data_IF_364430903768
#
_entry.id   IF_364430903768
#
_cell.length_a   1.000
_cell.length_b   1.000
_cell.length_c   1.000
_cell.angle_alpha   90.00
_cell.angle_beta   90.00
_cell.angle_gamma   90.00
#
_symmetry.space_group_name_H-M   'P 1'
#
loop_
_entity.id
_entity.type
_entity.pdbx_description
1 polymer ?
#
# COMPACT_ATOMS: atom_id res chain seq x y z
N UNK A 1 22.39 -25.41 -6.23
CA UNK A 1 22.15 -23.84 -5.67
C UNK A 1 21.35 -23.66 -5.03
N UNK A 2 21.35 -24.20 -3.88
CA UNK A 2 20.01 -23.72 -2.85
C UNK A 2 20.51 -23.48 -1.15
N UNK A 3 20.63 -22.72 -0.66
CA UNK A 3 21.42 -22.49 0.63
C UNK A 3 20.87 -20.68 0.76
N UNK A 4 20.13 -20.17 0.05
CA UNK A 4 20.01 -18.37 0.37
C UNK A 4 19.05 -18.03 0.64
N UNK A 5 18.33 -19.26 1.33
CA UNK A 5 16.48 -18.61 1.90
C UNK A 5 16.82 -18.86 2.91
N UNK A 6 17.43 -19.41 3.99
CA UNK A 6 17.32 -19.04 5.28
C UNK A 6 17.94 -18.03 5.56
N UNK A 7 19.44 -17.52 5.64
CA UNK A 7 19.62 -16.28 5.57
C UNK A 7 19.05 -15.77 5.45
N UNK A 8 18.54 -14.83 4.62
CA UNK A 8 18.12 -13.20 4.01
C UNK A 8 16.62 -13.46 5.36
N UNK A 9 16.07 -14.76 5.65
CA UNK A 9 14.39 -14.67 6.35
C UNK A 9 15.49 -14.12 7.83
N UNK A 10 16.47 -14.81 7.89
CA UNK A 10 16.99 -14.22 9.72
C UNK A 10 17.31 -13.16 9.43
N UNK A 11 18.04 -12.12 8.50
CA UNK A 11 18.50 -10.64 8.70
C UNK A 11 16.76 -10.00 8.77
N UNK A 12 15.94 -10.65 7.84
CA UNK A 12 14.59 -9.89 7.94
C UNK A 12 13.86 -9.52 9.47
N UNK A 13 14.39 -10.47 9.77
CA UNK A 13 13.95 -11.00 11.44
C UNK A 13 14.61 -10.36 12.05
N UNK A 14 15.87 -10.45 11.66
CA UNK A 14 17.19 -9.12 12.85
C UNK A 14 16.68 -7.45 12.18
N UNK A 15 16.44 -7.19 11.51
CA UNK A 15 16.16 -5.98 10.58
C UNK A 15 14.69 -5.48 11.26
N UNK A 16 13.91 -6.29 11.76
CA UNK A 16 12.75 -5.91 11.93
C UNK A 16 12.62 -6.03 13.39
N UNK A 17 12.95 -6.55 14.03
CA UNK A 17 13.37 -6.92 15.61
C UNK A 17 14.49 -5.48 15.75
N UNK A 18 15.40 -4.99 15.58
CA UNK A 18 16.18 -3.12 15.08
C UNK A 18 15.01 -2.76 14.91
N UNK A 19 14.17 -2.87 14.07
CA UNK A 19 13.26 -1.39 14.22
C UNK A 19 12.07 -1.46 15.05
N UNK A 20 11.70 -2.58 15.32
CA UNK A 20 11.10 -2.78 16.54
C UNK A 20 11.63 -1.56 17.86
N UNK A 21 12.82 -2.08 17.70
CA UNK A 21 13.37 -1.75 19.03
C UNK A 21 13.95 -0.24 18.93
N UNK A 22 14.41 0.24 17.63
CA UNK A 22 14.35 1.70 17.40
C UNK A 22 13.19 2.60 17.28
N UNK A 23 12.12 2.29 17.38
CA UNK A 23 10.74 2.93 17.43
C UNK A 23 10.70 2.98 18.54
N UNK A 24 11.18 1.77 19.90
CA UNK A 24 10.40 2.18 20.62
C UNK A 24 11.44 3.07 21.29
N UNK A 25 12.66 2.98 21.21
CA UNK A 25 13.69 3.93 21.79
C UNK A 25 13.66 5.30 21.74
N UNK A 26 13.12 5.24 20.22
CA UNK A 26 13.02 6.91 20.10
C UNK A 26 11.89 7.44 20.22
N UNK A 27 10.78 6.63 20.60
CA UNK A 27 9.58 7.03 21.18
C UNK A 27 9.13 7.74 22.34
N UNK A 28 10.22 6.89 23.16
CA UNK A 28 9.99 7.21 25.18
C UNK A 28 10.84 8.68 25.62
N UNK A 29 11.56 9.48 24.40
CA UNK A 29 12.12 10.76 24.62
C UNK A 29 11.43 12.09 24.06
N UNK A 30 10.07 11.67 23.69
CA UNK A 30 9.28 13.07 23.06
C UNK A 30 8.93 13.93 24.43
N UNK A 31 8.91 15.09 25.30
CA UNK A 31 8.46 16.32 25.94
C UNK A 31 6.79 15.70 26.10
N UNK A 32 6.57 15.41 26.91
CA UNK A 32 4.53 15.51 26.90
C UNK A 32 4.20 16.95 26.58
N UNK A 33 3.95 17.24 25.52
CA UNK A 33 3.11 18.29 25.12
C UNK A 33 2.06 18.17 25.64
N UNK A 34 2.09 19.40 26.82
CA UNK A 34 0.80 19.96 27.66
C UNK A 34 -0.36 21.09 26.94
N UNK A 35 -0.93 20.98 26.33
CA UNK A 35 -2.38 21.57 25.78
C UNK A 35 -2.02 22.95 27.14
N UNK A 36 -2.40 24.27 26.64
CA UNK A 36 -2.43 25.33 27.57
C UNK A 36 -3.88 25.19 27.99
N UNK A 37 -4.51 25.96 28.95
CA UNK A 37 -5.62 26.02 29.82
C UNK A 37 -6.59 24.69 30.38
N UNK A 38 -5.75 23.26 30.51
CA UNK A 38 -6.35 22.20 30.76
C UNK A 38 -6.18 21.98 31.70
N UNK A 39 -6.85 21.45 32.74
CA UNK A 39 -6.72 21.39 34.29
C UNK A 39 -6.12 20.20 34.42
N UNK A 40 -5.62 19.08 33.77
CA UNK A 40 -4.45 18.01 33.96
C UNK A 40 -2.88 18.34 33.76
N UNK A 41 -2.89 19.45 33.37
CA UNK A 41 -1.68 20.19 32.84
C UNK A 41 -1.03 20.79 33.93
N UNK A 42 0.41 20.09 34.14
CA UNK A 42 1.27 20.96 35.26
C UNK A 42 1.98 22.08 34.67
N UNK A 43 1.55 22.18 33.22
CA UNK A 43 2.70 22.83 32.56
C UNK A 43 2.23 24.63 32.95
N UNK A 44 3.41 25.68 32.76
CA UNK A 44 2.94 26.67 33.19
C UNK A 44 1.63 26.89 32.73
N UNK A 45 1.34 26.61 31.81
CA UNK A 45 -0.01 27.21 30.69
C UNK A 45 -0.89 26.81 30.78
N UNK A 46 -1.11 25.50 32.24
CA UNK A 46 -1.76 24.84 32.62
C UNK A 46 -3.28 25.60 33.54
N UNK A 47 -3.99 24.58 34.07
CA UNK A 47 -5.12 25.33 35.11
C UNK A 47 -4.99 24.29 36.40
N UNK A 48 -4.00 23.37 36.37
CA UNK A 48 -3.95 22.20 37.37
C UNK A 48 -4.28 22.72 39.14
N UNK A 49 -3.48 24.24 39.38
CA UNK A 49 -3.07 24.48 40.48
C UNK A 49 -4.60 24.75 40.65
N UNK A 50 -5.74 25.93 40.61
CA UNK A 50 -7.01 26.12 40.50
C UNK A 50 -7.39 25.06 40.79
N UNK A 51 -7.77 24.05 40.09
CA UNK A 51 -8.25 22.89 39.64
C UNK A 51 -8.22 21.81 41.23
N UNK A 52 -6.69 21.60 41.75
CA UNK A 52 -6.64 20.95 42.99
C UNK A 52 -6.58 21.47 43.75
N UNK A 53 -6.69 23.00 43.91
CA UNK A 53 -6.92 24.19 45.42
C UNK A 53 -8.73 23.79 45.22
N UNK A 54 -9.41 23.78 44.41
CA UNK A 54 -11.02 23.58 44.52
C UNK A 54 -11.38 22.57 44.46
N UNK A 55 -10.61 21.22 44.10
CA UNK A 55 -11.01 19.73 45.09
C UNK A 55 -10.71 19.39 45.84
N UNK A 56 -9.31 20.37 46.97
CA UNK A 56 -9.13 20.42 47.97
C UNK A 56 -10.14 21.38 49.13
N UNK A 57 -11.13 21.73 48.36
CA UNK A 57 -11.82 22.70 49.53
C UNK A 57 -12.95 22.36 49.15
N UNK A 58 -13.72 21.45 47.98
CA UNK A 58 -14.85 21.13 47.85
C UNK A 58 -14.76 19.25 46.70
N UNK A 59 -15.77 18.56 47.76
CA UNK A 59 -15.18 17.25 47.35
C UNK A 59 -16.38 17.15 46.19
N UNK A 60 -16.53 18.03 45.48
CA UNK A 60 -18.23 18.04 44.41
C UNK A 60 -17.04 18.56 42.71
N UNK A 61 -15.63 18.74 43.14
CA UNK A 61 -15.00 19.16 41.88
C UNK A 61 -14.98 18.03 40.77
N UNK A 62 -15.22 17.94 39.22
CA UNK A 62 -15.25 16.70 38.09
C UNK A 62 -14.47 17.70 37.07
N UNK A 63 -14.26 16.97 36.36
CA UNK A 63 -13.43 17.69 35.01
C UNK A 63 -14.87 16.88 33.82
N UNK A 64 -15.57 18.10 33.22
CA UNK A 64 -16.32 17.19 32.13
C UNK A 64 -15.74 16.91 30.62
N UNK A 65 -16.24 15.78 30.31
CA UNK A 65 -15.22 15.76 28.88
C UNK A 65 -16.46 15.11 27.95
N UNK A 66 -17.66 15.39 28.07
CA UNK A 66 -18.57 15.10 27.63
C UNK A 66 -19.41 16.55 26.71
N UNK A 67 -19.62 16.26 25.64
CA UNK A 67 -20.40 17.05 24.56
C UNK A 67 -21.74 17.92 25.77
N UNK A 68 -21.97 19.32 25.62
CA UNK A 68 -22.74 20.10 26.05
C UNK A 68 -24.50 19.78 26.47
N UNK A 69 -24.72 19.05 25.43
CA UNK A 69 -26.18 18.02 25.00
C UNK A 69 -26.10 16.91 26.29
N UNK A 70 -25.29 16.59 27.14
CA UNK A 70 -25.50 15.52 28.20
C UNK A 70 -25.08 16.05 29.48
N UNK A 71 -24.81 18.04 29.49
CA UNK A 71 -25.01 18.39 31.26
C UNK A 71 -26.47 18.29 31.57
N UNK A 72 -26.78 17.76 32.75
CA UNK A 72 -28.03 17.62 33.65
C UNK A 72 -28.36 18.81 33.96
N UNK A 73 -29.55 19.24 33.25
CA UNK A 73 -30.14 20.20 33.39
C UNK A 73 -31.38 20.12 34.55
N UNK A 74 -30.97 19.25 34.79
CA UNK A 74 -32.28 19.16 36.03
C UNK A 74 -31.82 19.59 37.60
N UNK A 75 -30.84 19.67 37.83
CA UNK A 75 -30.28 19.74 38.90
C UNK A 75 -29.26 21.09 39.15
N UNK A 76 -29.89 22.25 39.59
CA UNK A 76 -30.00 23.83 39.63
C UNK A 76 -28.61 24.07 40.77
N UNK A 77 -28.01 24.70 40.32
CA UNK A 77 -26.60 25.05 41.08
C UNK A 77 -25.49 24.21 40.64
N UNK A 78 -25.29 24.20 39.42
CA UNK A 78 -23.80 23.31 39.12
C UNK A 78 -23.42 24.67 38.57
N UNK A 79 -21.96 24.42 38.76
CA UNK A 79 -21.17 25.52 38.02
C UNK A 79 -20.19 25.06 37.01
N UNK A 80 -20.44 25.50 35.39
CA UNK A 80 -19.19 24.97 34.59
C UNK A 80 -18.17 25.87 34.33
N UNK A 81 -16.85 25.76 34.80
CA UNK A 81 -16.24 26.15 34.42
C UNK A 81 -15.33 26.30 33.05
N UNK A 82 -15.24 27.22 32.26
CA UNK A 82 -15.10 27.17 31.00
C UNK A 82 -13.56 28.19 30.76
N UNK A 83 -12.71 27.49 30.60
CA UNK A 83 -11.22 28.16 30.61
C UNK A 83 -10.59 28.33 29.06
N UNK A 84 -10.95 29.43 28.64
CA UNK A 84 -9.70 29.60 26.81
C UNK A 84 -10.27 28.47 26.46
N UNK A 85 -11.83 28.33 25.40
CA UNK A 85 -12.11 27.69 24.23
C UNK A 85 -11.71 27.86 23.15
N UNK A 86 -11.11 26.71 22.71
CA UNK A 86 -10.36 26.39 21.20
C UNK A 86 -10.64 26.99 20.42
N UNK A 87 -12.00 27.18 19.97
CA UNK A 87 -12.77 27.50 19.17
C UNK A 87 -13.93 27.94 19.70
N UNK A 88 -14.73 28.50 18.75
CA UNK A 88 -16.06 29.09 19.14
C UNK A 88 -16.86 27.55 19.25
N UNK A 89 -18.17 27.57 20.08
CA UNK A 89 -18.86 26.45 20.25
C UNK A 89 -19.76 26.93 18.81
N UNK A 90 -20.20 25.76 18.52
CA UNK A 90 -21.00 25.60 17.15
C UNK A 90 -22.91 26.03 17.68
N UNK A 91 -23.62 26.61 16.86
CA UNK A 91 -24.84 26.52 17.42
C UNK A 91 -25.39 25.94 17.98
N UNK A 92 -25.32 24.49 17.51
CA UNK A 92 -26.23 23.63 18.71
C UNK A 92 -25.35 23.37 19.91
N UNK A 93 -24.08 23.77 20.04
CA UNK A 93 -23.26 23.58 21.43
C UNK A 93 -23.92 25.03 22.24
N UNK A 94 -24.20 25.72 21.85
CA UNK A 94 -24.26 27.19 22.34
C UNK A 94 -25.73 26.93 22.61
N UNK A 95 -26.64 26.11 22.06
CA UNK A 95 -27.79 26.30 22.29
C UNK A 95 -28.00 25.31 23.53
N UNK A 96 -26.98 24.32 23.80
CA UNK A 96 -27.20 23.45 24.41
C UNK A 96 -26.26 23.92 26.25
N UNK A 97 -25.51 25.23 25.76
CA UNK A 97 -24.84 25.97 27.20
C UNK A 97 -25.88 26.70 27.90
N UNK A 98 -26.50 27.49 27.30
CA UNK A 98 -27.63 28.29 26.87
C UNK A 98 -28.64 27.61 27.85
N UNK A 99 -29.03 26.22 27.35
CA UNK A 99 -30.36 25.68 27.77
C UNK A 99 -29.56 25.12 29.21
N UNK A 100 -28.17 24.77 29.90
CA UNK A 100 -27.43 24.51 30.60
C UNK A 100 -27.69 25.87 31.83
N UNK A 101 -27.40 27.25 31.43
CA UNK A 101 -28.23 28.23 32.39
C UNK A 101 -29.47 28.34 32.42
N UNK A 102 -30.49 28.44 31.37
CA UNK A 102 -32.04 28.42 31.70
C UNK A 102 -32.37 27.96 32.55
N UNK A 103 -31.43 26.54 32.90
CA UNK A 103 -32.39 25.50 33.68
C UNK A 103 -31.46 25.79 35.64
N UNK A 104 -31.15 27.39 35.71
CA UNK A 104 -31.07 27.50 36.54
C UNK A 104 -29.01 27.45 37.49
N UNK A 105 -28.25 27.30 36.39
CA UNK A 105 -26.74 26.56 36.64
C UNK A 105 -26.09 27.94 36.02
N UNK A 106 -24.97 28.22 36.40
CA UNK A 106 -23.65 29.58 36.19
C UNK A 106 -22.76 28.70 35.25
N UNK A 107 -22.49 29.18 34.18
CA UNK A 107 -20.99 29.37 33.73
C UNK A 107 -20.37 30.17 33.71
N UNK A 108 -18.90 29.87 33.76
CA UNK A 108 -18.44 30.89 34.68
C UNK A 108 -17.26 30.42 33.49
N UNK A 109 -16.90 31.81 32.62
CA UNK A 109 -16.26 31.76 31.55
C UNK A 109 -15.22 32.53 31.67
N UNK A 110 -13.97 31.59 31.27
CA UNK A 110 -12.28 33.09 30.95
C UNK A 110 -11.89 32.55 29.50
N UNK A 111 -12.05 33.66 28.90
CA UNK A 111 -11.60 34.10 27.79
C UNK A 111 -11.09 35.27 26.83
N UNK A 112 -9.72 35.47 26.72
CA UNK A 112 -9.68 36.80 26.32
C UNK A 112 -10.07 37.37 25.42
N UNK A 113 -10.94 36.78 24.31
CA UNK A 113 -11.90 37.40 23.42
C UNK A 113 -13.57 36.76 23.30
N UNK A 114 -14.45 36.95 24.28
CA UNK A 114 -15.53 36.11 24.30
C UNK A 114 -16.66 37.04 22.91
N UNK A 115 -16.16 37.87 22.29
CA UNK A 115 -16.99 38.30 21.13
C UNK A 115 -18.34 37.34 20.40
N UNK A 116 -18.61 37.61 20.30
CA UNK A 116 -19.82 36.51 19.77
C UNK A 116 -20.31 35.26 20.68
N UNK A 117 -19.74 34.83 22.12
CA UNK A 117 -20.15 33.88 22.77
C UNK A 117 -21.46 34.72 23.55
N UNK A 118 -22.44 33.97 23.49
CA UNK A 118 -22.96 34.12 24.81
C UNK A 118 -23.92 35.42 24.33
N UNK A 119 -24.03 36.40 22.89
CA UNK A 119 -24.34 37.55 22.62
C UNK A 119 -23.47 38.78 23.50
N UNK A 120 -21.84 38.66 23.56
CA UNK A 120 -21.32 39.37 24.04
C UNK A 120 -20.51 40.23 22.97
N UNK A 121 -20.25 41.60 23.63
CA UNK A 121 -19.80 42.60 22.15
C UNK A 121 -18.47 43.21 23.46
N UNK A 122 -17.60 42.95 22.24
CA UNK A 122 -15.95 43.29 23.03
C UNK A 122 -15.70 44.50 22.14
N UNK A 123 -15.28 45.57 22.49
CA UNK A 123 -14.19 46.75 22.33
C UNK A 123 -12.93 46.74 22.44
N UNK A 124 -12.03 46.85 20.98
CA UNK A 124 -10.97 46.72 21.38
C UNK A 124 -10.28 48.36 21.86
N UNK A 125 -9.17 47.80 22.96
CA UNK A 125 -8.68 48.96 23.41
C UNK A 125 -7.14 48.57 22.92
N UNK A 126 -6.25 49.75 23.26
CA UNK A 126 -5.05 50.07 22.69
C UNK A 126 -4.42 49.28 23.97
N UNK A 127 -3.27 48.35 23.16
CA UNK A 127 -2.29 47.64 23.86
C UNK A 127 -1.48 48.33 25.10
N UNK A 128 -1.75 48.37 26.45
CA UNK A 128 -0.97 48.93 26.92
C UNK A 128 -0.76 47.95 27.74
N UNK A 129 0.20 48.98 29.22
CA UNK A 129 1.43 48.21 29.50
C UNK A 129 0.95 46.73 30.19
N UNK A 130 1.69 45.57 31.08
CA UNK A 130 1.20 44.23 31.35
C UNK A 130 0.69 44.46 32.59
N UNK A 131 0.65 45.55 33.34
CA UNK A 131 -0.02 45.72 34.68
C UNK A 131 -0.71 46.46 35.09
N UNK A 132 -2.17 46.47 35.65
CA UNK A 132 -2.83 47.43 35.90
C UNK A 132 -3.57 47.20 37.00
N UNK A 133 -4.54 48.01 37.58
CA UNK A 133 -4.97 48.41 38.66
C UNK A 133 -6.68 48.09 38.27
N UNK A 134 -7.19 46.90 39.19
CA UNK A 134 -8.28 46.71 38.98
C UNK A 134 -9.48 47.10 39.98
N UNK A 135 -10.72 46.94 40.05
CA UNK A 135 -11.69 47.72 40.81
C UNK A 135 -12.66 46.77 41.20
N UNK A 136 -12.95 46.23 42.05
CA UNK A 136 -14.03 45.31 42.27
C UNK A 136 -15.64 46.39 42.51
N UNK A 137 -16.77 46.00 43.02
CA UNK A 137 -18.14 46.44 43.44
C UNK A 137 -17.93 46.91 44.17
N UNK A 138 -16.91 47.01 45.32
CA UNK A 138 -17.12 47.95 46.72
C UNK A 138 -16.01 48.79 46.55
N UNK A 139 -15.25 49.40 45.60
CA UNK A 139 -14.24 50.09 44.51
C UNK A 139 -12.98 49.36 45.66
N UNK A 140 -12.79 48.21 46.45
CA UNK A 140 -11.49 47.78 46.15
C UNK A 140 -10.06 47.76 45.19
N UNK A 141 -9.10 48.15 45.76
CA UNK A 141 -8.07 48.14 44.58
C UNK A 141 -7.46 46.46 44.47
N UNK A 142 -7.27 45.98 43.70
CA UNK A 142 -6.51 45.06 43.44
C UNK A 142 -5.38 45.25 42.33
N UNK A 143 -4.44 44.83 42.30
CA UNK A 143 -3.33 44.93 40.68
C UNK A 143 -3.18 43.46 40.35
N UNK A 144 -3.49 43.28 38.94
CA UNK A 144 -3.25 42.29 38.25
C UNK A 144 -1.81 42.55 37.40
N UNK A 145 -1.29 41.46 36.13
CA UNK A 145 -1.31 41.51 35.67
C UNK A 145 -2.29 41.56 34.22
N UNK A 146 -2.43 42.67 33.48
CA UNK A 146 -3.28 42.74 32.20
C UNK A 146 -2.83 42.88 31.42
N UNK A 147 -3.27 42.42 29.77
CA UNK A 147 -2.39 43.13 28.45
C UNK A 147 -3.82 43.49 27.93
N UNK A 148 -3.81 44.24 27.58
CA UNK A 148 -4.94 45.28 27.31
C UNK A 148 -5.33 45.01 25.74
N UNK A 149 -6.15 44.01 25.62
CA UNK A 149 -6.54 43.11 24.18
C UNK A 149 -8.10 44.05 23.59
N UNK A 150 -9.35 43.59 24.91
CA UNK A 150 -10.44 44.00 24.39
C UNK A 150 -10.99 44.17 26.08
N UNK A 151 -12.33 45.32 25.91
CA UNK A 151 -13.18 45.17 27.22
C UNK A 151 -14.53 44.79 26.66
N UNK A 152 -15.45 44.28 27.45
CA UNK A 152 -16.97 44.13 27.00
C UNK A 152 -17.67 45.33 27.27
N UNK A 153 -18.49 45.30 26.27
CA UNK A 153 -20.04 46.36 26.15
C UNK A 153 -20.55 45.11 27.16
N UNK A 154 -21.26 46.36 28.37
CA UNK A 154 -22.46 45.86 29.27
C UNK A 154 -23.72 46.08 28.69
N UNK A 155 -24.37 45.30 29.16
CA UNK A 155 -26.20 45.51 28.16
C UNK A 155 -26.57 45.99 29.70
N UNK A 156 -28.17 46.09 29.81
CA UNK A 156 -29.22 46.30 30.45
C UNK A 156 -29.59 44.95 31.33
N UNK A 157 -29.07 45.03 32.45
CA UNK A 157 -28.96 43.91 33.12
C UNK A 157 -27.97 43.02 33.62
N UNK A 158 -26.58 43.56 33.34
CA UNK A 158 -25.08 43.15 33.51
C UNK A 158 -24.72 43.57 34.68
N UNK A 159 -24.08 43.05 35.74
CA UNK A 159 -23.86 43.33 36.75
C UNK A 159 -22.49 43.57 36.41
N UNK A 160 -21.36 44.41 37.48
CA UNK A 160 -19.78 45.05 36.83
C UNK A 160 -19.28 44.48 37.89
N UNK A 161 -18.37 43.19 37.98
CA UNK A 161 -17.68 42.58 38.80
C UNK A 161 -16.82 42.84 39.25
N UNK A 162 -15.72 43.49 37.76
CA UNK A 162 -14.53 43.92 37.61
C UNK A 162 -14.50 44.83 36.60
N UNK A 163 -13.30 45.78 37.23
CA UNK A 163 -13.30 46.92 35.86
C UNK A 163 -11.90 47.53 36.52
N UNK A 164 -12.09 48.47 35.21
CA UNK A 164 -10.49 49.47 35.20
C UNK A 164 -10.86 50.70 34.53
N UNK A 165 -10.34 51.55 34.24
CA UNK A 165 -9.62 52.81 33.84
C UNK A 165 -10.17 52.76 32.19
N UNK A 166 -10.01 51.34 31.37
CA UNK A 166 -10.69 51.46 30.33
C UNK A 166 -11.86 50.83 29.85
N UNK A 167 -12.20 50.17 30.97
CA UNK A 167 -13.90 49.37 31.07
C UNK A 167 -14.15 48.20 31.91
N UNK A 168 -14.79 47.52 30.91
CA UNK A 168 -15.53 46.51 32.21
C UNK A 168 -14.03 45.07 31.64
N UNK A 169 -14.06 44.35 32.53
CA UNK A 169 -13.02 43.36 32.58
C UNK A 169 -13.98 41.80 33.05
N UNK A 170 -14.90 42.35 34.32
CA UNK A 170 -15.70 41.19 34.45
C UNK A 170 -17.06 41.49 34.58
N UNK A 171 -18.53 40.14 34.30
CA UNK A 171 -19.53 40.77 34.29
C UNK A 171 -20.05 39.40 34.75
N UNK A 172 -21.27 39.93 35.76
CA UNK A 172 -22.32 38.66 35.75
C UNK A 172 -23.91 39.30 34.46
N UNK A 173 -24.28 38.32 33.69
CA UNK A 173 -25.01 38.09 32.96
C UNK A 173 -26.52 37.15 33.67
N UNK A 174 -27.05 37.94 34.16
CA UNK A 174 -28.77 37.11 33.76
C UNK A 174 -29.22 36.12 32.68
N UNK A 175 -29.18 34.80 32.61
CA UNK A 175 -29.42 34.21 31.42
C UNK A 175 -30.43 33.01 32.32
N UNK A 176 -31.92 33.41 32.03
CA UNK A 176 -32.84 32.36 32.43
C UNK A 176 -33.21 32.45 34.02
N UNK A 177 -32.90 30.92 34.58
CA UNK A 177 -32.95 31.20 35.98
C UNK A 177 -31.96 31.13 36.35
N UNK A 178 -30.58 30.89 35.67
CA UNK A 178 -29.30 31.00 35.62
C UNK A 178 -28.37 32.41 35.64
N UNK A 179 -27.06 31.74 35.25
CA UNK A 179 -26.67 33.16 35.31
C UNK A 179 -25.23 32.75 34.27
N UNK A 180 -24.70 34.00 33.39
CA UNK A 180 -23.22 33.99 33.14
C UNK A 180 -22.29 34.54 33.42
N UNK A 181 -21.27 34.27 34.28
CA UNK A 181 -20.01 35.13 34.89
C UNK A 181 -18.55 35.48 33.77
N UNK A 182 -18.19 36.11 32.78
CA UNK A 182 -17.24 36.43 32.18
C UNK A 182 -15.92 37.07 32.76
N UNK A 183 -15.03 36.43 32.67
CA UNK A 183 -13.83 37.11 32.64
C UNK A 183 -12.71 37.12 31.34
N UNK A 184 -12.25 38.62 31.40
CA UNK A 184 -11.33 38.32 30.00
C UNK A 184 -9.98 38.03 30.49
N UNK A 185 -9.44 37.86 31.16
CA UNK A 185 -8.11 37.18 31.28
C UNK A 185 -7.89 35.87 31.86
N UNK A 186 -8.35 34.89 31.10
CA UNK A 186 -8.26 33.71 31.23
C UNK A 186 -6.51 33.27 32.06
N UNK A 187 -5.57 34.24 31.74
CA UNK A 187 -3.93 33.74 32.04
C UNK A 187 -4.06 33.62 33.36
N UNK A 188 -4.83 34.21 34.53
CA UNK A 188 -5.10 34.55 35.83
C UNK A 188 -5.12 32.98 36.29
N UNK A 189 -6.04 32.04 35.61
CA UNK A 189 -6.20 30.79 36.02
C UNK A 189 -4.98 29.91 35.81
N UNK A 190 -3.95 30.37 35.44
CA UNK A 190 -2.67 29.49 34.37
C UNK A 190 -1.65 29.25 35.82
N UNK A 191 -1.29 28.04 35.93
CA UNK A 191 -0.20 27.59 37.03
C UNK A 191 0.88 28.80 37.29
N UNK A 192 1.39 29.15 36.30
CA UNK A 192 2.27 30.17 36.51
C UNK A 192 2.18 31.66 36.23
N UNK A 193 0.83 31.80 36.42
CA UNK A 193 0.08 33.39 36.63
C UNK A 193 -0.66 33.14 38.05
N UNK A 194 -1.03 32.35 38.15
CA UNK A 194 -2.49 32.55 39.48
C UNK A 194 -1.71 32.84 40.56
N UNK A 195 -0.46 32.58 41.26
CA UNK A 195 0.50 33.61 42.24
C UNK A 195 0.79 34.35 41.84
N UNK A 196 0.82 35.25 41.03
CA UNK A 196 1.54 36.83 40.48
C UNK A 196 0.47 37.77 41.23
N UNK A 197 0.64 39.04 41.56
CA UNK A 197 -0.09 39.66 41.91
C UNK A 197 -1.02 39.82 42.78
N UNK A 198 -2.38 40.18 42.53
CA UNK A 198 -3.73 39.58 43.61
C UNK A 198 -4.49 38.77 43.09
N UNK A 199 -3.56 38.09 41.72
CA UNK A 199 -4.75 37.16 40.79
C UNK A 199 -5.78 36.37 41.43
N UNK A 200 -4.98 35.69 42.62
CA UNK A 200 -5.73 34.85 43.85
C UNK A 200 -7.46 35.48 43.76
N UNK A 201 -6.91 36.89 44.54
CA UNK A 201 -8.05 37.27 44.93
C UNK A 201 -9.21 37.40 44.59
N UNK A 202 -8.75 37.92 42.98
CA UNK A 202 -9.65 38.28 42.01
C UNK A 202 -10.15 36.89 41.52
N UNK A 203 -9.67 35.60 41.19
CA UNK A 203 -10.35 34.43 41.02
C UNK A 203 -11.07 34.09 41.84
N UNK A 204 -10.54 34.38 43.28
CA UNK A 204 -11.53 33.72 44.52
C UNK A 204 -12.48 34.93 44.32
N UNK A 205 -12.80 36.28 44.26
CA UNK A 205 -14.13 36.91 44.17
C UNK A 205 -15.01 36.53 43.34
N UNK A 206 -14.61 35.98 41.77
CA UNK A 206 -15.42 35.70 40.69
C UNK A 206 -15.62 34.11 41.22
N UNK A 207 -14.99 33.31 41.99
CA UNK A 207 -15.78 32.06 42.22
C UNK A 207 -16.62 31.96 43.23
N UNK A 208 -16.44 32.94 44.28
CA UNK A 208 -17.70 33.34 44.98
C UNK A 208 -19.07 33.66 45.03
N UNK A 209 -18.69 34.59 43.71
CA UNK A 209 -20.52 34.97 43.13
C UNK A 209 -20.97 33.46 42.60
N UNK A 210 -20.15 32.56 42.40
CA UNK A 210 -20.99 31.41 42.06
C UNK A 210 -21.83 30.62 43.02
N UNK A 211 -23.01 31.17 43.12
CA UNK A 211 -23.47 30.39 44.73
C UNK A 211 -23.58 28.66 44.21
N UNK A 212 -23.07 28.15 43.39
CA UNK A 212 -22.85 27.02 42.93
C UNK A 212 -22.10 25.94 44.26
N UNK A 213 -23.09 24.23 44.13
CA UNK A 213 -21.98 23.56 45.06
C UNK A 213 -21.43 22.55 44.48
N UNK A 214 -20.97 22.64 42.97
CA UNK A 214 -20.94 21.48 42.36
C UNK A 214 -19.98 22.00 40.97
N UNK A 215 -18.87 21.98 41.30
CA UNK A 215 -18.02 22.34 39.74
C UNK A 215 -17.65 21.95 38.67
N UNK A 216 -17.95 22.39 37.59
CA UNK A 216 -17.65 21.17 36.61
C UNK A 216 -16.38 21.95 35.68
N UNK A 217 -15.31 21.83 35.23
CA UNK A 217 -14.04 22.13 34.59
C UNK A 217 -14.59 21.30 33.86
N UNK A 218 -15.23 22.55 32.20
CA UNK A 218 -15.07 22.24 30.80
C UNK A 218 -13.98 21.99 29.69
N UNK A 219 -13.70 20.34 29.82
CA UNK A 219 -12.29 19.50 29.00
C UNK A 219 -13.02 19.27 27.51
N UNK A 220 -13.89 19.78 27.05
CA UNK A 220 -14.87 19.20 25.98
C UNK A 220 -14.33 20.49 24.85
N UNK A 221 -14.17 21.70 25.30
CA UNK A 221 -13.40 23.06 24.60
C UNK A 221 -12.43 22.61 24.11
N UNK A 222 -11.28 22.03 25.04
CA UNK A 222 -10.06 21.87 24.41
C UNK A 222 -9.60 20.85 23.49
N UNK A 223 -11.01 19.78 22.84
CA UNK A 223 -11.21 19.22 21.91
C UNK A 223 -10.97 19.75 20.81
N UNK A 224 -10.16 19.59 19.33
CA UNK A 224 -9.90 19.65 18.61
C UNK A 224 -11.15 19.32 17.49
N UNK A 225 -11.93 20.65 17.24
CA UNK A 225 -13.06 20.42 16.05
C UNK A 225 -12.43 20.12 14.65
N UNK A 226 -13.20 19.14 14.60
CA UNK A 226 -12.65 17.58 13.13
C UNK A 226 -12.12 16.81 14.22
N UNK A 227 -13.30 15.89 14.04
CA UNK A 227 -13.20 14.15 14.96
C UNK A 227 -11.58 13.70 14.38
N UNK A 228 -11.14 12.97 15.38
CA UNK A 228 -9.85 12.50 15.36
C UNK A 228 -9.32 11.88 14.04
N UNK A 229 -9.02 12.09 13.20
CA UNK A 229 -8.38 12.01 12.01
C UNK A 229 -8.04 9.95 11.75
N UNK A 230 -9.63 9.65 11.28
CA UNK A 230 -9.01 7.96 11.78
C UNK A 230 -7.87 7.26 11.99
N UNK A 231 -6.88 7.74 11.37
CA UNK A 231 -5.53 7.44 11.55
C UNK A 231 -5.08 8.04 13.15
N UNK A 232 -5.42 8.60 13.88
CA UNK A 232 -4.74 9.30 15.34
C UNK A 232 -6.12 8.51 16.30
N UNK A 233 -6.76 7.61 16.05
CA UNK A 233 -7.31 6.93 17.13
C UNK A 233 -6.34 5.28 17.34
N UNK A 234 -5.72 5.37 16.21
CA UNK A 234 -5.15 4.08 16.40
C UNK A 234 -3.02 4.43 16.52
N UNK A 235 -3.26 3.75 18.18
CA UNK A 235 -1.59 3.59 18.77
C UNK A 235 -0.82 3.86 17.20
N UNK A 236 0.29 4.28 17.23
CA UNK A 236 1.22 4.88 16.63
C UNK A 236 2.26 3.04 16.45
N UNK A 237 2.21 2.62 16.88
CA UNK A 237 2.81 0.74 16.90
C UNK A 237 1.84 -0.42 16.22
N UNK A 238 0.70 0.49 16.22
CA UNK A 238 -0.59 -0.51 15.58
C UNK A 238 -0.46 -0.52 14.08
N UNK A 239 -0.17 1.05 14.10
CA UNK A 239 -0.71 1.60 12.72
C UNK A 239 1.09 1.02 11.94
N UNK A 240 2.44 1.14 12.69
CA UNK A 240 3.15 0.28 12.28
C UNK A 240 3.52 -1.42 11.65
N UNK A 241 2.53 -1.89 12.41
CA UNK A 241 2.07 -3.41 12.51
C UNK A 241 1.35 -3.25 11.02
N UNK A 242 0.25 -2.41 10.90
CA UNK A 242 -0.42 -2.41 9.54
C UNK A 242 0.18 -2.17 8.33
N UNK A 243 0.81 -1.58 8.09
CA UNK A 243 2.06 -1.11 7.16
C UNK A 243 3.29 -2.30 7.18
N UNK A 244 3.60 -2.83 7.89
CA UNK A 244 4.38 -4.32 8.03
C UNK A 244 3.43 -5.19 7.35
N UNK A 245 2.30 -5.51 7.85
CA UNK A 245 1.62 -6.28 7.30
C UNK A 245 1.14 -6.14 5.83
N UNK A 246 0.88 -5.48 5.93
CA UNK A 246 0.76 -4.68 4.20
C UNK A 246 2.05 -5.22 3.28
N UNK A 247 3.12 -4.66 3.62
CA UNK A 247 4.71 -5.10 2.68
C UNK A 247 4.65 -6.23 2.93
N UNK A 248 4.17 -7.28 4.24
CA UNK A 248 4.74 -8.90 4.41
C UNK A 248 3.12 -9.29 3.02
N UNK A 249 2.26 -8.68 2.97
CA UNK A 249 0.72 -9.32 1.92
C UNK A 249 1.56 -8.71 0.54
N UNK A 250 2.06 -8.12 0.24
CA UNK A 250 2.41 -7.64 -1.32
C UNK A 250 3.65 -8.55 -1.27
N UNK A 251 4.62 -9.09 -0.50
CA UNK A 251 6.15 -9.93 -0.69
C UNK A 251 5.15 -11.23 -1.20
N UNK A 252 4.08 -11.64 0.07
CA UNK A 252 3.32 -12.84 0.21
C UNK A 252 2.58 -12.90 -0.97
N UNK A 253 2.04 -11.94 -2.05
CA UNK A 253 1.11 -12.09 -3.40
C UNK A 253 2.13 -12.11 -3.91
N UNK A 254 3.15 -11.27 -4.15
CA UNK A 254 4.90 -11.60 -4.85
C UNK A 254 5.00 -13.21 -5.13
N UNK A 255 5.58 -13.56 -3.76
CA UNK A 255 5.65 -15.12 -4.01
C UNK A 255 5.09 -15.81 -4.43
N UNK A 256 3.58 -16.06 -4.18
CA UNK A 256 2.74 -16.43 -4.50
C UNK A 256 2.04 -16.80 -6.07
N UNK A 257 2.27 -15.34 -6.58
CA UNK A 257 2.05 -14.65 -8.21
C UNK A 257 3.65 -14.98 -8.88
N UNK A 258 4.45 -15.59 -8.53
CA UNK A 258 5.79 -16.17 -9.00
C UNK A 258 5.21 -17.30 -10.22
N UNK A 259 3.98 -16.74 -10.99
CA UNK A 259 3.48 -18.37 -12.59
C UNK A 259 3.63 -17.12 -13.62
N UNK A 260 4.83 -17.02 -14.12
CA UNK A 260 5.00 -17.34 -14.99
C UNK A 260 5.73 -18.31 -15.57
N UNK A 261 4.66 -19.19 -16.41
CA UNK A 261 4.69 -20.44 -16.54
C UNK A 261 6.49 -20.48 -17.26
N UNK A 262 6.26 -22.01 -17.46
CA UNK A 262 7.52 -22.36 -18.46
C UNK A 262 7.21 -21.60 -19.96
N UNK A 263 8.74 -20.91 -20.45
CA UNK A 263 8.56 -20.52 -22.08
C UNK A 263 7.96 -21.79 -23.19
N UNK A 264 7.17 -21.99 -23.24
CA UNK A 264 7.09 -23.41 -24.23
C UNK A 264 7.83 -22.81 -25.31
N UNK A 265 9.24 -23.20 -25.96
CA UNK A 265 9.27 -22.98 -27.48
C UNK A 265 8.35 -24.15 -28.23
N UNK A 266 8.32 -23.41 -28.94
CA UNK A 266 7.16 -23.77 -30.21
C UNK A 266 7.64 -25.20 -30.70
N UNK A 267 7.26 -25.99 -30.85
CA UNK A 267 7.77 -27.38 -31.78
C UNK A 267 8.20 -27.15 -33.26
N UNK A 268 9.90 -27.07 -33.48
CA UNK A 268 10.06 -27.05 -34.56
C UNK A 268 9.47 -28.15 -35.64
N UNK A 269 8.95 -27.24 -36.77
CA UNK A 269 7.76 -27.95 -37.94
C UNK A 269 9.07 -28.40 -38.37
N UNK A 270 8.98 -30.12 -38.81
CA UNK A 270 9.80 -30.69 -39.22
C UNK A 270 9.19 -31.21 -40.47
N UNK A 271 9.91 -30.49 -41.53
CA UNK A 271 9.49 -30.72 -42.85
C UNK A 271 9.57 -32.17 -43.63
N UNK A 272 8.81 -33.07 -43.49
CA UNK A 272 9.05 -34.70 -43.98
C UNK A 272 9.54 -34.50 -45.32
N UNK A 273 10.62 -34.66 -45.60
CA UNK A 273 11.15 -34.57 -47.48
C UNK A 273 10.78 -35.61 -47.62
N UNK A 274 10.10 -35.57 -49.06
CA UNK A 274 9.59 -37.03 -50.03
C UNK A 274 10.23 -37.98 -49.85
N UNK A 275 11.45 -38.03 -49.62
CA UNK A 275 12.66 -39.01 -49.49
C UNK A 275 12.85 -40.00 -48.76
N UNK A 276 11.68 -39.52 -47.51
CA UNK A 276 11.42 -40.52 -46.69
C UNK A 276 11.10 -41.90 -47.03
N UNK A 277 10.04 -42.14 -47.83
CA UNK A 277 9.82 -43.44 -48.09
C UNK A 277 10.53 -44.41 -49.28
N UNK A 278 11.11 -43.09 -49.92
CA UNK A 278 12.18 -44.16 -50.39
C UNK A 278 13.68 -44.87 -49.48
N UNK A 279 14.16 -43.93 -48.27
CA UNK A 279 14.88 -44.51 -47.62
C UNK A 279 14.50 -45.41 -46.46
N UNK A 280 13.24 -45.36 -46.22
CA UNK A 280 12.43 -46.60 -45.51
C UNK A 280 12.23 -47.93 -46.16
N UNK A 281 11.91 -48.10 -47.47
CA UNK A 281 12.14 -48.69 -48.34
C UNK A 281 13.43 -49.56 -48.64
N UNK A 282 14.21 -48.77 -48.53
CA UNK A 282 15.55 -49.34 -48.85
C UNK A 282 16.11 -49.76 -47.72
N UNK A 283 15.73 -49.21 -46.52
CA UNK A 283 16.18 -49.81 -45.48
C UNK A 283 15.56 -51.35 -45.02
N UNK A 284 14.28 -51.17 -44.98
CA UNK A 284 13.62 -52.36 -45.64
C UNK A 284 14.19 -53.63 -46.00
N UNK A 285 14.17 -53.39 -47.27
CA UNK A 285 15.05 -54.07 -48.13
C UNK A 285 15.98 -54.63 -48.05
N UNK A 286 17.70 -54.09 -47.26
CA UNK A 286 18.43 -54.13 -46.63
C UNK A 286 18.18 -55.22 -44.86
N UNK A 287 17.16 -54.86 -44.16
CA UNK A 287 17.37 -55.82 -43.56
C UNK A 287 16.66 -56.48 -43.26
N UNK A 288 15.52 -56.95 -44.58
CA UNK A 288 15.21 -58.18 -44.76
C UNK A 288 15.92 -58.82 -45.57
N UNK A 289 17.09 -58.75 -45.67
CA UNK A 289 18.19 -59.27 -47.02
C UNK A 289 17.54 -59.88 -48.33
N UNK A 290 16.45 -58.98 -49.12
CA UNK A 290 16.06 -59.08 -49.95
C UNK A 290 16.86 -58.75 -51.29
N UNK A 291 18.19 -59.02 -51.42
CA UNK A 291 19.35 -58.87 -52.38
C UNK A 291 19.01 -58.96 -53.60
N UNK A 292 18.11 -60.21 -54.04
CA UNK A 292 17.86 -60.86 -55.48
C UNK A 292 16.82 -59.95 -56.02
N UNK A 293 15.84 -59.36 -54.79
CA UNK A 293 14.98 -58.96 -55.61
C UNK A 293 15.17 -57.27 -55.61
N UNK A 294 16.27 -56.78 -55.30
CA UNK A 294 16.84 -55.41 -55.85
C UNK A 294 17.50 -55.38 -56.91
N UNK A 295 18.21 -56.69 -57.29
CA UNK A 295 18.98 -56.73 -58.10
C UNK A 295 17.85 -57.26 -59.41
N UNK A 296 17.11 -57.61 -59.35
CA UNK A 296 16.11 -58.09 -60.61
C UNK A 296 15.69 -57.35 -60.71
N UNK A 297 15.01 -55.47 -59.89
CA UNK A 297 14.79 -54.43 -60.19
C UNK A 297 15.43 -54.02 -60.48
N UNK A 298 16.66 -53.66 -60.53
CA UNK A 298 17.83 -52.73 -61.14
C UNK A 298 18.06 -53.53 -62.55
N UNK A 299 18.43 -54.43 -62.98
CA UNK A 299 17.94 -55.19 -64.04
C UNK A 299 17.24 -54.73 -64.67
N UNK A 300 15.54 -55.16 -64.65
CA UNK A 300 14.17 -54.71 -64.82
C UNK A 300 14.50 -52.80 -65.55
N UNK A 301 15.08 -52.59 -64.58
CA UNK A 301 14.71 -50.71 -64.79
C UNK A 301 16.39 -50.58 -66.03
N UNK A 302 17.49 -51.53 -65.54
CA UNK A 302 18.77 -50.96 -66.84
C UNK A 302 17.86 -51.96 -68.57
N UNK A 303 16.63 -52.50 -68.35
CA UNK A 303 16.29 -52.76 -69.57
C UNK A 303 15.45 -51.81 -70.03
N UNK A 304 15.00 -51.20 -69.27
CA UNK A 304 13.89 -49.97 -69.50
C UNK A 304 14.56 -48.77 -70.24
N UNK A 305 16.11 -48.72 -69.41
CA UNK A 305 17.17 -47.52 -70.00
C UNK A 305 17.81 -47.61 -71.39
N UNK A 306 18.18 -49.08 -71.52
CA UNK A 306 18.08 -49.40 -72.53
C UNK A 306 17.70 -49.38 -74.23
N UNK A 307 15.84 -49.86 -73.31
CA UNK A 307 15.08 -49.14 -74.34
C UNK A 307 15.46 -47.63 -74.95
N UNK A 308 14.72 -47.10 -73.65
CA UNK A 308 14.23 -45.98 -73.91
C UNK A 308 16.07 -44.98 -74.91
N UNK A 309 17.15 -45.13 -74.27
CA UNK A 309 18.34 -44.73 -74.90
C UNK A 309 18.94 -45.26 -76.43
N UNK A 310 18.72 -46.25 -76.78
CA UNK A 310 19.68 -47.35 -77.84
C UNK A 310 18.42 -48.35 -77.88
N UNK A 311 17.09 -47.95 -77.45
CA UNK A 311 15.93 -48.48 -78.70
C UNK A 311 16.28 -49.95 -78.63
N UNK A 312 16.63 -50.88 -77.59
CA UNK A 312 16.61 -52.13 -77.70
C UNK A 312 15.55 -52.85 -76.75
N UNK A 313 15.07 -53.83 -77.47
CA UNK A 313 13.73 -54.43 -77.35
C UNK A 313 13.25 -54.68 -75.81
N UNK A 314 13.14 -54.45 -74.82
CA UNK A 314 12.87 -54.93 -73.41
C UNK A 314 12.46 -56.14 -73.06
N UNK A 315 11.79 -56.65 -74.09
CA UNK A 315 11.33 -58.17 -73.93
C UNK A 315 12.27 -59.37 -74.06
N UNK A 316 13.37 -58.99 -74.78
CA UNK A 316 14.71 -59.55 -75.36
C UNK A 316 15.40 -60.28 -74.35
N UNK A 317 16.05 -61.62 -74.06
CA UNK A 317 16.68 -62.17 -73.03
C UNK A 317 17.82 -61.67 -73.13
N UNK A 318 18.47 -61.61 -71.69
CA UNK A 318 19.69 -60.99 -72.07
C UNK A 318 20.63 -61.34 -72.37
N UNK A 319 20.84 -63.01 -72.50
CA UNK A 319 21.73 -63.57 -73.69
C UNK A 319 22.21 -63.19 -74.70
N UNK A 320 20.31 -62.85 -75.44
CA UNK A 320 20.31 -62.37 -76.87
C UNK A 320 21.09 -60.89 -76.89
N UNK A 321 21.14 -60.21 -76.22
CA UNK A 321 21.70 -58.80 -76.15
C UNK A 321 23.09 -58.91 -76.64
N UNK A 322 23.72 -59.88 -76.68
CA UNK A 322 25.25 -59.51 -76.73
C UNK A 322 25.43 -58.79 -78.04
N UNK A 323 24.91 -58.94 -78.91
CA UNK A 323 25.00 -58.42 -80.41
C UNK A 323 24.67 -57.04 -80.34
N UNK A 324 23.64 -56.85 -79.74
CA UNK A 324 23.39 -54.98 -79.73
C UNK A 324 23.73 -54.57 -79.09
N UNK A 325 24.27 -54.75 -77.97
CA UNK A 325 25.10 -54.41 -76.62
C UNK A 325 26.67 -53.92 -77.15
N UNK A 326 27.12 -54.71 -78.19
CA UNK A 326 29.08 -54.51 -79.13
C UNK A 326 28.22 -53.82 -79.65
N UNK A 327 27.76 -53.95 -80.83
CA UNK A 327 27.16 -52.72 -81.98
C UNK A 327 26.88 -51.03 -81.18
N UNK A 328 26.04 -51.12 -80.33
CA UNK A 328 25.81 -49.72 -79.66
C UNK A 328 26.64 -49.48 -78.54
N UNK A 329 27.70 -49.95 -78.22
CA UNK A 329 28.52 -49.78 -77.09
C UNK A 329 30.01 -49.26 -77.62
N UNK A 330 30.11 -49.06 -78.98
CA UNK A 330 30.98 -48.39 -79.49
C UNK A 330 32.88 -47.97 -79.03
N UNK A 331 32.66 -49.54 -78.25
CA UNK A 331 33.86 -49.62 -78.24
C UNK A 331 34.25 -49.95 -76.54
N UNK A 332 33.54 -48.76 -75.93
CA UNK A 332 33.54 -48.63 -74.40
C UNK A 332 33.10 -49.92 -73.60
N UNK A 333 33.22 -50.87 -74.03
CA UNK A 333 32.74 -52.57 -73.05
C UNK A 333 33.58 -53.27 -74.60
N UNK A 334 34.45 -53.94 -74.03
CA UNK A 334 35.10 -54.95 -74.75
C UNK A 334 33.81 -56.08 -74.74
N UNK A 335 33.83 -56.97 -75.89
CA UNK A 335 33.09 -57.92 -76.22
C UNK A 335 32.88 -59.08 -74.98
N UNK A 336 34.20 -59.24 -74.80
CA UNK A 336 34.42 -60.38 -73.52
C UNK A 336 33.88 -59.80 -72.44
N UNK A 337 34.03 -58.65 -71.75
CA UNK A 337 33.04 -58.05 -70.97
C UNK A 337 31.81 -58.15 -70.80
N UNK A 338 31.41 -57.59 -71.94
CA UNK A 338 29.39 -57.84 -72.37
C UNK A 338 29.43 -58.89 -72.08
N UNK A 339 29.72 -60.35 -72.74
CA UNK A 339 29.46 -61.46 -72.73
C UNK A 339 29.32 -62.06 -71.36
N UNK A 340 30.60 -61.69 -70.49
CA UNK A 340 30.89 -61.94 -68.95
C UNK A 340 29.74 -61.19 -68.40
N UNK A 341 29.31 -59.86 -68.67
CA UNK A 341 28.83 -59.32 -67.95
C UNK A 341 26.73 -60.21 -68.33
N UNK A 342 26.34 -60.04 -69.46
CA UNK A 342 25.21 -61.02 -69.47
C UNK A 342 25.25 -62.49 -69.06
N UNK A 343 26.36 -63.45 -69.40
CA UNK A 343 26.03 -64.50 -68.78
C UNK A 343 26.09 -64.39 -67.42
N UNK A 344 26.87 -63.78 -66.40
CA UNK A 344 27.18 -63.68 -64.90
C UNK A 344 25.69 -62.79 -64.59
N UNK A 345 24.95 -62.01 -65.20
CA UNK A 345 24.01 -61.53 -64.92
C UNK A 345 22.60 -62.12 -64.97
N UNK A 346 22.56 -63.24 -65.98
CA UNK A 346 21.65 -64.57 -66.26
C UNK A 346 21.46 -65.52 -65.56
N UNK A 347 23.10 -66.08 -64.72
CA UNK A 347 23.19 -66.63 -63.56
C UNK A 347 23.17 -66.17 -62.60
N UNK A 348 23.01 -64.43 -61.96
CA UNK A 348 22.68 -63.93 -60.38
C UNK A 348 20.97 -63.92 -60.83
N UNK A 349 20.02 -63.67 -61.53
CA UNK A 349 18.75 -63.25 -61.91
C UNK A 349 18.07 -64.84 -61.48
N UNK A 350 19.04 -65.73 -61.90
CA UNK A 350 18.28 -67.25 -61.90
C UNK A 350 18.54 -67.98 -60.35
N UNK A 351 19.40 -67.29 -59.40
CA UNK A 351 19.78 -67.63 -58.19
C UNK A 351 18.17 -67.26 -57.31
N UNK A 352 17.94 -67.95 -56.44
CA UNK A 352 16.79 -67.51 -55.60
C UNK A 352 17.40 -66.91 -54.30
N UNK A 353 18.42 -66.85 -54.27
CA UNK A 353 19.43 -65.81 -52.84
C UNK A 353 20.48 -65.34 -53.23
N UNK A 354 20.87 -63.96 -52.78
CA UNK A 354 21.94 -63.73 -53.35
C UNK A 354 22.84 -63.21 -52.05
N UNK A 355 23.85 -63.12 -51.68
CA UNK A 355 25.27 -62.82 -50.73
C UNK A 355 25.11 -61.08 -50.79
N UNK A 356 25.32 -60.50 -49.78
CA UNK A 356 25.71 -59.07 -50.13
C UNK A 356 26.83 -58.44 -50.75
N UNK A 357 27.62 -59.69 -50.87
CA UNK A 357 29.17 -59.73 -51.73
C UNK A 357 28.99 -59.47 -53.28
N UNK A 358 28.23 -60.49 -53.38
CA UNK A 358 27.37 -60.48 -54.96
C UNK A 358 26.38 -59.30 -55.60
N UNK A 359 25.23 -59.02 -54.32
CA UNK A 359 24.59 -57.56 -54.53
C UNK A 359 25.78 -56.54 -55.03
N UNK A 360 26.59 -56.62 -53.64
CA UNK A 360 27.33 -54.95 -54.14
C UNK A 360 28.14 -55.52 -55.35
N UNK A 361 28.43 -56.42 -55.79
CA UNK A 361 29.19 -56.37 -56.86
C UNK A 361 28.60 -56.32 -58.21
N UNK A 362 27.07 -57.05 -58.30
CA UNK A 362 26.19 -56.35 -59.63
C UNK A 362 25.47 -55.68 -59.47
N UNK A 363 25.37 -54.93 -58.74
CA UNK A 363 24.87 -53.45 -58.39
C UNK A 363 25.59 -52.59 -59.00
N UNK A 364 26.55 -52.61 -58.81
CA UNK A 364 28.18 -51.96 -59.63
C UNK A 364 27.91 -51.99 -60.57
N UNK A 365 28.12 -53.21 -61.31
CA UNK A 365 28.60 -53.23 -62.68
C UNK A 365 27.12 -53.21 -63.69
N UNK A 366 25.73 -53.59 -62.92
CA UNK A 366 24.77 -52.95 -63.20
C UNK A 366 24.38 -51.11 -63.63
N UNK A 367 25.27 -50.49 -62.71
CA UNK A 367 25.22 -49.18 -62.84
C UNK A 367 26.57 -48.58 -63.97
N UNK A 368 27.59 -49.43 -63.27
CA UNK A 368 28.16 -48.95 -64.63
C UNK A 368 28.02 -49.28 -66.13
N UNK A 369 27.02 -50.25 -66.33
CA UNK A 369 26.27 -50.41 -67.89
C UNK A 369 25.52 -49.62 -68.02
N UNK A 370 24.57 -49.26 -66.98
CA UNK A 370 23.67 -47.73 -66.80
C UNK A 370 24.21 -46.43 -67.24
N UNK A 371 25.33 -46.21 -66.54
CA UNK A 371 25.83 -44.90 -67.26
C UNK A 371 26.33 -44.60 -68.33
N UNK A 372 27.01 -45.97 -68.69
CA UNK A 372 27.39 -45.78 -70.38
C UNK A 372 25.94 -45.64 -71.37
N UNK A 373 25.33 -45.99 -70.81
CA UNK A 373 23.82 -46.12 -71.80
C UNK A 373 23.35 -44.68 -71.58
N UNK A 374 23.46 -44.11 -70.43
CA UNK A 374 22.86 -42.49 -69.81
C UNK A 374 23.49 -41.59 -70.34
N UNK A 375 24.81 -41.72 -70.54
CA UNK A 375 25.60 -41.11 -71.01
C UNK A 375 26.10 -40.34 -72.83
N UNK A 376 24.67 -40.83 -73.69
CA UNK A 376 24.52 -40.71 -74.63
C UNK A 376 22.84 -40.65 -75.10
#
# INVERSE_FOLDING_TARGET
>A
MQRSGKRTWILLSILLLCFLAGGYFLQSKQPAAYPAYVSDSPSPTGTKAIYTYLKEESESVQRWKKPPQTLDAEDGGQVLVMVEPLNMPKSEEMKAYEKFMEAGNTILLFQRNPQGMFDLVTDPVEAGAEEGILYDQKDSRNKAEISYLNRMQTEQGDDILLYDDAGTIALERPYGDGRLIVSIFPEWMTNGQILKKDHVSLLTSLLNETEGRQFLFDEYVHKPQGGEKALNVYPMWFLLFMFQGGILAILWLWYQGKRFGPIFSPREATVRFSDEGIRALAAWYMRSRRYHDSIAIQADYLKLVLQEKWHIPYREEWRSLAPLLERKSQGRMGKKEIDSFLSGLTDVLNKERLSKQEYLLWSKKIDRLRKVVEER
#
